data_IF_799582935303
#
_entry.id   IF_799582935303
#
_cell.length_a   1.000
_cell.length_b   1.000
_cell.length_c   1.000
_cell.angle_alpha   90.00
_cell.angle_beta   90.00
_cell.angle_gamma   90.00
#
_symmetry.space_group_name_H-M   'P 1'
#
loop_
_entity.id
_entity.type
_entity.pdbx_description
1 polymer ?
#
# COMPACT_ATOMS: atom_id res chain seq x y z
N UNK A 1 19.44 -0.46 9.86
CA UNK A 1 19.80 0.01 8.92
C UNK A 1 21.41 0.42 8.52
N UNK A 2 22.35 0.10 7.39
CA UNK A 2 23.59 0.68 7.00
C UNK A 2 23.87 0.85 5.80
N UNK A 3 24.46 2.18 5.56
CA UNK A 3 25.12 2.12 4.13
C UNK A 3 26.21 1.89 3.56
N UNK A 4 26.37 0.94 2.47
CA UNK A 4 27.35 0.24 1.72
C UNK A 4 28.54 1.74 1.59
N UNK A 5 29.48 1.34 2.33
CA UNK A 5 31.10 2.47 1.70
C UNK A 5 32.01 2.20 1.09
N UNK A 6 32.04 0.81 1.32
CA UNK A 6 33.13 -0.39 0.42
C UNK A 6 32.76 0.10 -1.30
N UNK A 7 34.21 -0.54 -1.91
CA UNK A 7 34.53 -0.34 -3.22
C UNK A 7 33.06 -1.13 -4.40
N UNK A 8 33.14 -2.10 -3.39
CA UNK A 8 31.58 -3.87 -3.87
C UNK A 8 30.39 -2.85 -3.89
N UNK A 9 29.22 -2.82 -4.48
CA UNK A 9 27.84 -2.82 -3.76
C UNK A 9 27.08 -4.16 -4.06
N UNK A 10 26.29 -4.80 -3.11
CA UNK A 10 25.34 -5.51 -3.65
C UNK A 10 23.69 -5.23 -3.22
N UNK A 11 23.49 -6.41 -3.81
CA UNK A 11 21.74 -6.18 -4.43
C UNK A 11 21.02 -7.43 -3.92
N UNK A 12 20.02 -7.69 -3.20
CA UNK A 12 19.42 -8.96 -2.72
C UNK A 12 19.80 -9.41 -1.44
N UNK A 13 19.50 -10.38 -0.82
CA UNK A 13 19.37 -10.45 0.13
C UNK A 13 21.12 -11.80 0.53
N UNK A 14 22.09 -12.04 1.29
CA UNK A 14 22.85 -12.55 1.64
C UNK A 14 23.31 -12.89 3.18
N UNK A 15 23.49 -13.82 2.98
CA UNK A 15 23.95 -14.40 4.93
C UNK A 15 23.25 -13.66 5.60
N UNK A 16 21.38 -13.65 5.72
CA UNK A 16 21.03 -13.24 6.24
C UNK A 16 20.73 -11.60 6.59
N UNK A 17 21.61 -11.15 5.77
CA UNK A 17 21.60 -9.37 5.56
C UNK A 17 20.99 -9.02 4.18
N UNK A 18 20.09 -8.17 4.12
CA UNK A 18 19.40 -7.44 2.71
C UNK A 18 19.98 -6.28 2.27
N UNK A 19 20.19 -6.08 1.19
CA UNK A 19 21.13 -5.37 0.61
C UNK A 19 19.87 -4.78 -0.30
N UNK A 20 19.83 -3.10 -0.42
CA UNK A 20 19.08 -2.76 -1.51
C UNK A 20 19.42 -1.11 -1.70
N UNK A 21 18.28 -0.42 -2.43
CA UNK A 21 18.61 0.91 -2.69
C UNK A 21 17.24 1.46 -2.29
N UNK A 22 16.93 2.63 -2.11
CA UNK A 22 15.90 3.65 -1.87
C UNK A 22 15.68 4.15 -2.18
N UNK A 23 14.41 4.23 -3.38
CA UNK A 23 13.98 5.39 -4.13
C UNK A 23 14.35 7.24 -3.47
N UNK A 24 15.05 7.55 -4.01
CA UNK A 24 15.23 9.52 -3.89
C UNK A 24 16.17 9.63 -2.64
N UNK A 25 17.06 8.43 -2.41
CA UNK A 25 18.50 8.66 -1.49
C UNK A 25 19.60 7.88 -2.25
N UNK A 26 20.34 9.16 -2.23
CA UNK A 26 21.47 8.44 -2.81
C UNK A 26 22.75 7.77 -1.98
N UNK A 27 22.86 6.31 -2.64
CA UNK A 27 23.67 5.58 -1.97
C UNK A 27 23.21 3.81 -1.88
N UNK A 28 23.96 2.66 -1.03
CA UNK A 28 23.24 1.56 -1.10
C UNK A 28 23.08 1.09 0.44
N UNK A 29 22.30 0.66 0.33
CA UNK A 29 21.87 0.07 2.55
C UNK A 29 22.49 -1.19 2.65
N UNK A 30 22.12 -1.52 3.71
CA UNK A 30 22.10 -2.96 4.10
C UNK A 30 21.42 -3.06 5.32
N UNK A 31 20.84 -4.06 5.75
CA UNK A 31 20.12 -4.54 6.98
C UNK A 31 19.91 -6.10 7.43
N UNK A 32 19.67 -6.19 8.35
CA UNK A 32 19.23 -7.33 9.09
C UNK A 32 18.19 -7.81 8.36
N UNK A 33 18.24 -9.18 7.95
CA UNK A 33 16.76 -9.95 6.88
C UNK A 33 16.23 -9.89 8.61
N UNK A 34 14.71 -9.90 8.61
CA UNK A 34 14.06 -9.91 9.76
C UNK A 34 12.71 -9.54 9.74
N UNK A 35 12.06 -9.52 10.64
CA UNK A 35 10.82 -9.48 10.84
C UNK A 35 9.79 -10.70 11.20
N UNK A 36 8.62 -10.76 11.72
CA UNK A 36 7.76 -11.71 11.86
C UNK A 36 7.89 -12.68 10.97
N UNK A 37 7.65 -13.95 10.71
CA UNK A 37 7.52 -14.78 9.82
C UNK A 37 5.56 -14.51 9.56
N UNK A 38 5.67 -15.56 8.12
CA UNK A 38 4.02 -15.15 7.80
C UNK A 38 2.81 -16.08 8.57
N UNK A 39 3.70 -17.45 9.06
CA UNK A 39 2.41 -18.22 9.54
C UNK A 39 2.74 -17.47 11.08
N UNK A 40 3.77 -16.17 11.82
CA UNK A 40 3.61 -15.79 12.79
C UNK A 40 2.13 -14.65 12.95
N UNK A 41 2.32 -13.88 11.35
CA UNK A 41 1.12 -12.93 11.08
C UNK A 41 0.21 -13.39 11.06
N UNK A 42 -0.21 -14.75 10.45
CA UNK A 42 -1.50 -15.33 10.26
C UNK A 42 -2.14 -15.86 11.49
N UNK A 43 -1.57 -16.23 11.95
CA UNK A 43 -2.07 -16.81 13.22
C UNK A 43 -1.66 -16.54 14.56
N UNK A 44 -0.59 -15.62 14.92
CA UNK A 44 -0.51 -14.86 16.28
C UNK A 44 -1.31 -13.95 16.38
N UNK A 45 -1.63 -14.61 18.41
CA UNK A 45 -2.74 -13.06 18.88
C UNK A 45 -2.26 -11.60 18.70
N UNK A 46 -0.80 -11.56 18.94
CA UNK A 46 -0.44 -9.94 18.89
C UNK A 46 -0.77 -9.67 17.35
N UNK A 47 -0.92 -10.36 16.38
CA UNK A 47 -0.96 -9.93 15.35
C UNK A 47 -2.24 -9.46 14.42
N UNK A 48 -3.22 -9.97 15.20
CA UNK A 48 -4.59 -9.24 15.01
C UNK A 48 -5.22 -7.98 14.14
N UNK A 49 -4.64 -6.67 15.00
CA UNK A 49 -4.52 -5.30 13.88
C UNK A 49 -4.10 -5.39 12.89
N UNK A 50 -3.11 -6.07 12.64
CA UNK A 50 -1.95 -6.28 11.27
C UNK A 50 -2.86 -6.85 10.24
N UNK A 51 -3.32 -8.16 10.56
CA UNK A 51 -4.63 -8.77 10.04
C UNK A 51 -5.60 -8.11 9.51
N UNK A 52 -6.53 -7.35 10.55
CA UNK A 52 -7.30 -6.37 10.21
C UNK A 52 -6.89 -5.19 9.26
N UNK A 53 -5.96 -4.94 9.38
CA UNK A 53 -5.63 -3.56 8.31
C UNK A 53 -5.49 -4.59 7.23
N UNK A 54 -4.46 -5.30 7.15
CA UNK A 54 -4.21 -6.03 5.38
C UNK A 54 -5.69 -6.67 5.24
N UNK A 55 -6.80 -6.76 5.65
CA UNK A 55 -8.09 -7.04 4.96
C UNK A 55 -8.26 -5.81 4.69
N UNK A 56 -8.70 -5.16 5.55
CA UNK A 56 -9.28 -3.68 4.39
C UNK A 56 -8.35 -2.97 3.81
N UNK A 57 -7.13 -2.75 4.15
CA UNK A 57 -6.44 -2.50 3.18
C UNK A 57 -6.80 -2.92 1.63
N UNK A 58 -6.37 -4.28 2.04
CA UNK A 58 -6.56 -5.20 0.21
C UNK A 58 -8.04 -4.91 -0.11
N UNK A 59 -8.84 -4.50 0.40
CA UNK A 59 -10.25 -4.61 -0.22
C UNK A 59 -10.20 -3.12 -0.84
N UNK A 60 -9.64 -2.02 0.39
CA UNK A 60 -9.38 -0.82 -0.72
C UNK A 60 -8.62 -0.68 -1.88
N UNK A 61 -7.42 -1.76 -1.96
CA UNK A 61 -6.84 -1.41 -3.40
C UNK A 61 -7.26 -2.18 -4.11
N UNK A 62 -8.65 -3.19 -3.84
CA UNK A 62 -9.32 -3.57 -4.84
C UNK A 62 -10.53 -2.74 -5.44
N UNK A 63 -11.03 -2.33 -4.63
CA UNK A 63 -11.99 -1.05 -4.81
C UNK A 63 -11.41 -0.25 -5.88
N UNK A 64 -10.65 0.60 -5.65
CA UNK A 64 -9.28 1.35 -6.61
C UNK A 64 -9.24 0.73 -7.70
N UNK A 65 -8.87 -0.95 -7.73
CA UNK A 65 -8.30 -1.29 -8.96
C UNK A 65 -9.76 -1.41 -9.95
N UNK A 66 -11.03 -1.03 -9.38
CA UNK A 66 -12.44 -1.35 -9.99
C UNK A 66 -12.45 -0.16 -10.69
N UNK A 67 -12.75 1.13 -9.91
CA UNK A 67 -12.80 2.68 -10.63
C UNK A 67 -11.64 2.27 -11.47
N UNK A 68 -10.73 2.10 -11.17
CA UNK A 68 -9.67 2.29 -12.41
C UNK A 68 -10.15 1.68 -13.61
N UNK A 69 -10.61 0.49 -13.28
CA UNK A 69 -10.78 -0.50 -14.50
C UNK A 69 -12.29 0.20 -15.25
N UNK A 70 -13.12 1.44 -14.34
CA UNK A 70 -14.47 1.31 -15.01
C UNK A 70 -13.91 2.92 -15.84
N UNK A 71 -12.74 3.20 -15.48
CA UNK A 71 -12.06 4.80 -15.89
C UNK A 71 -11.29 4.12 -16.95
N UNK A 72 -11.14 3.50 -16.96
CA UNK A 72 -9.82 3.23 -17.96
C UNK A 72 -9.50 3.83 -18.86
N UNK A 73 -10.34 4.50 -19.90
CA UNK A 73 -9.83 5.05 -21.29
C UNK A 73 -9.44 6.49 -21.02
N UNK A 74 -10.07 7.11 -19.98
CA UNK A 74 -9.67 8.53 -19.34
C UNK A 74 -8.18 7.87 -18.97
N UNK A 75 -8.26 7.35 -18.28
CA UNK A 75 -6.69 7.18 -17.07
C UNK A 75 -5.91 7.04 -18.36
N UNK A 76 -5.55 5.89 -19.13
CA UNK A 76 -4.77 5.92 -20.07
C UNK A 76 -4.12 6.89 -20.40
N UNK A 77 -5.08 8.04 -20.73
CA UNK A 77 -4.72 9.93 -21.49
C UNK A 77 -4.06 10.71 -20.69
N UNK A 78 -4.74 10.73 -19.53
CA UNK A 78 -4.10 11.50 -18.31
C UNK A 78 -4.25 11.53 -17.12
N UNK A 79 -3.40 10.15 -16.68
CA UNK A 79 -3.11 9.82 -15.45
C UNK A 79 -1.70 9.80 -15.70
N UNK A 80 -1.18 10.18 -14.25
CA UNK A 80 -0.22 10.27 -13.64
C UNK A 80 0.10 8.89 -12.99
N UNK A 81 1.91 8.44 -12.51
CA UNK A 81 1.79 7.13 -11.96
C UNK A 81 1.43 7.03 -10.58
N UNK A 82 1.10 8.07 -9.74
CA UNK A 82 0.38 8.17 -8.36
C UNK A 82 -0.82 8.24 -7.89
N UNK A 83 -1.52 8.00 -9.56
CA UNK A 83 -3.28 8.40 -9.36
C UNK A 83 -3.66 6.60 -8.42
N UNK A 84 -3.04 5.56 -8.84
CA UNK A 84 -3.44 4.43 -7.97
C UNK A 84 -3.32 4.65 -6.27
N UNK A 85 -1.95 5.58 -5.97
CA UNK A 85 -2.26 5.47 -4.48
C UNK A 85 -3.18 6.10 -3.99
N UNK A 86 -3.35 7.56 -4.59
CA UNK A 86 -4.43 8.53 -4.60
C UNK A 86 -5.82 7.57 -4.41
N UNK A 87 -6.18 6.99 -5.56
CA UNK A 87 -7.18 5.86 -5.16
C UNK A 87 -7.57 5.38 -4.13
N UNK A 88 -6.54 4.61 -4.01
CA UNK A 88 -6.73 3.62 -2.81
C UNK A 88 -6.30 4.55 -1.12
N UNK A 89 -5.82 5.84 -1.33
CA UNK A 89 -6.10 6.27 0.05
C UNK A 89 -7.53 7.24 0.02
N UNK A 90 -8.37 7.12 -0.59
CA UNK A 90 -9.37 7.81 -0.92
C UNK A 90 -10.61 6.30 -0.29
N UNK A 91 -9.90 5.50 -0.85
CA UNK A 91 -11.04 4.24 -0.81
C UNK A 91 -10.70 3.62 0.68
N UNK A 92 -9.44 3.73 1.24
CA UNK A 92 -9.55 3.65 2.72
C UNK A 92 -10.00 3.94 3.35
N UNK A 93 -10.45 5.84 2.57
CA UNK A 93 -10.69 6.51 4.12
C UNK A 93 -12.90 6.56 4.10
N UNK A 94 -13.10 5.76 2.64
CA UNK A 94 -14.25 5.26 2.91
C UNK A 94 -14.89 4.39 3.44
N UNK A 95 -13.80 3.40 3.36
CA UNK A 95 -13.56 1.73 4.40
C UNK A 95 -13.44 2.64 5.53
N UNK A 96 -13.36 3.81 6.36
CA UNK A 96 -13.25 3.95 8.18
C UNK A 96 -14.68 4.91 8.12
N UNK A 97 -15.77 5.03 7.30
CA UNK A 97 -16.64 5.40 7.59
C UNK A 97 -17.79 4.54 7.50
N UNK A 98 -17.65 3.08 7.48
CA UNK A 98 -18.62 1.84 7.65
C UNK A 98 -18.52 1.93 9.30
N UNK A 99 -19.48 2.19 10.32
CA UNK A 99 -19.67 2.11 11.71
C UNK A 99 -20.50 1.07 12.01
N UNK A 100 -20.60 0.16 10.72
CA UNK A 100 -21.47 -1.18 11.14
C UNK A 100 -21.08 -2.22 11.11
N UNK A 101 -19.98 -2.29 11.06
CA UNK A 101 -18.81 -3.48 10.82
C UNK A 101 -17.87 -3.28 11.97
N UNK A 102 -17.37 -4.52 12.46
CA UNK A 102 -15.79 -4.62 13.13
C UNK A 102 -14.56 -4.46 12.16
N UNK A 103 -14.26 -3.71 12.87
CA UNK A 103 -12.56 -3.25 11.96
C UNK A 103 -12.18 -4.77 11.83
N UNK A 104 -11.65 -4.65 10.25
CA UNK A 104 -11.28 -5.74 9.24
C UNK A 104 -12.09 -6.17 8.90
N UNK A 105 -13.43 -5.86 8.78
CA UNK A 105 -14.84 -6.70 8.02
C UNK A 105 -15.37 -5.20 8.00
N UNK A 106 -14.91 -4.07 7.66
CA UNK A 106 -15.65 -2.57 7.34
C UNK A 106 -15.62 -3.24 5.24
N UNK A 107 -16.32 -2.42 5.29
CA UNK A 107 -17.14 -2.30 3.87
C UNK A 107 -16.49 -0.78 3.38
N UNK A 108 -16.71 -0.68 1.65
CA UNK A 108 -16.47 0.28 0.94
C UNK A 108 -17.68 0.72 0.26
N UNK A 109 -18.78 1.83 0.69
CA UNK A 109 -19.66 2.13 -0.16
C UNK A 109 -19.08 3.30 -0.95
N UNK A 110 -18.65 3.38 -2.12
CA UNK A 110 -18.74 4.24 -3.01
C UNK A 110 -19.78 5.18 -3.09
N UNK A 111 -20.76 4.89 -3.47
CA UNK A 111 -22.07 5.09 -3.75
C UNK A 111 -22.61 6.17 -2.39
N UNK A 112 -22.21 5.58 -1.52
CA UNK A 112 -23.24 6.57 -0.07
C UNK A 112 -21.93 7.64 0.58
N UNK A 113 -20.66 7.23 -0.34
CA UNK A 113 -19.96 8.08 0.62
C UNK A 113 -18.60 9.03 -1.04
N UNK A 114 -19.34 9.47 -2.32
CA UNK A 114 -18.57 9.88 -3.25
C UNK A 114 -18.17 10.99 -3.43
N UNK A 115 -18.67 12.07 -2.17
CA UNK A 115 -17.99 13.37 -1.79
C UNK A 115 -16.37 13.02 -1.93
N UNK A 116 -15.39 11.92 -1.30
CA UNK A 116 -14.43 11.61 -1.04
C UNK A 116 -13.99 11.84 -2.14
N UNK A 117 -14.33 11.48 -3.58
CA UNK A 117 -13.82 11.42 -4.69
C UNK A 117 -13.58 12.92 -5.67
N UNK A 118 -14.34 13.64 -4.67
CA UNK A 118 -14.47 15.09 -5.47
C UNK A 118 -13.44 15.44 -5.09
N UNK A 119 -12.89 16.09 -6.21
CA UNK A 119 -11.57 16.81 -5.90
C UNK A 119 -10.47 15.87 -6.65
N UNK A 120 -10.48 14.70 -7.00
CA UNK A 120 -9.65 13.51 -7.31
C UNK A 120 -8.34 14.28 -8.36
N UNK A 121 -7.43 14.41 -8.68
CA UNK A 121 -6.72 14.89 -9.67
C UNK A 121 -6.15 13.41 -10.22
N UNK A 122 -6.03 13.15 -11.91
CA UNK A 122 -5.96 12.35 -12.51
C UNK A 122 -4.17 12.27 -12.77
N UNK A 123 -4.18 13.35 -12.88
CA UNK A 123 -2.95 13.86 -12.83
C UNK A 123 -2.04 15.31 -12.16
N UNK A 124 -1.58 14.80 -11.25
CA UNK A 124 -0.82 16.16 -10.30
C UNK A 124 0.36 16.30 -10.48
N UNK A 125 1.31 16.51 -11.75
CA UNK A 125 2.35 16.71 -11.77
C UNK A 125 2.35 17.90 -12.77
#
# INVERSE_FOLDING_TARGET
MARQTGLVKYNGTMGGVRHFKIKGLPGDFAGMAGGPSAEQINNDPAFIRTRENMNEFGGSAAAAKSVRVALSQIIKQFSDSRLTGRLTAIMKQINLEDLTEARGQRAIEISTQRQYLEGLEFDAD
#
